data_IF_164908842774
#
_entry.id   IF_164908842774
#
_cell.length_a   1.000
_cell.length_b   1.000
_cell.length_c   1.000
_cell.angle_alpha   90.00
_cell.angle_beta   90.00
_cell.angle_gamma   90.00
#
_symmetry.space_group_name_H-M   'P 1'
#
loop_
_entity.id
_entity.type
_entity.pdbx_description
1 polymer ?
#
# COMPACT_ATOMS: atom_id res chain seq x y z
N UNK A 1 14.45 -16.33 -2.31
CA UNK A 1 12.94 -15.89 -1.27
C UNK A 1 13.45 -16.05 -0.12
N UNK A 2 13.40 -14.56 0.68
CA UNK A 2 13.65 -14.71 2.11
C UNK A 2 12.68 -14.52 3.01
N UNK A 3 12.61 -15.18 4.32
CA UNK A 3 11.67 -15.42 5.78
C UNK A 3 12.23 -13.71 5.89
N UNK A 4 11.30 -12.71 5.84
CA UNK A 4 11.04 -11.28 6.56
C UNK A 4 10.85 -11.34 8.11
N UNK A 5 9.50 -12.44 8.33
CA UNK A 5 8.67 -12.36 9.67
C UNK A 5 8.26 -13.65 9.43
N UNK A 6 8.71 -14.13 10.76
CA UNK A 6 8.33 -15.28 11.23
C UNK A 6 7.03 -15.73 12.73
N UNK A 7 6.11 -15.87 13.03
CA UNK A 7 5.27 -16.02 13.66
C UNK A 7 4.66 -17.41 13.95
N UNK A 8 4.28 -18.21 14.96
CA UNK A 8 3.77 -19.54 15.67
C UNK A 8 2.75 -19.30 16.85
N UNK A 9 1.80 -19.87 16.56
CA UNK A 9 0.77 -19.37 17.57
C UNK A 9 -0.49 -21.29 17.35
N UNK A 10 -1.16 -21.31 18.12
CA UNK A 10 -1.66 -22.84 18.50
C UNK A 10 -2.44 -23.19 17.01
N UNK A 11 -3.21 -21.96 16.12
CA UNK A 11 -3.52 -21.98 15.14
C UNK A 11 -2.76 -22.60 13.75
N UNK A 12 -1.06 -22.19 13.98
CA UNK A 12 -0.13 -23.18 12.78
C UNK A 12 1.23 -21.81 13.08
N UNK A 13 1.73 -21.47 11.78
CA UNK A 13 2.78 -20.65 11.29
C UNK A 13 2.58 -20.01 10.58
N UNK A 14 2.78 -18.58 10.95
CA UNK A 14 2.84 -17.29 10.04
C UNK A 14 3.61 -16.76 9.32
N UNK A 15 3.68 -16.71 8.20
CA UNK A 15 5.26 -16.59 7.60
C UNK A 15 4.99 -15.15 6.57
N UNK A 16 5.84 -14.13 6.53
CA UNK A 16 6.23 -12.92 5.91
C UNK A 16 7.46 -13.61 5.02
N UNK A 17 7.41 -13.84 3.65
CA UNK A 17 8.24 -14.06 2.92
C UNK A 17 8.66 -12.82 2.14
N UNK A 18 9.45 -12.16 1.90
CA UNK A 18 9.65 -11.00 1.03
C UNK A 18 10.57 -11.20 0.09
N UNK A 19 10.52 -10.79 -0.89
CA UNK A 19 11.54 -10.52 -2.31
C UNK A 19 11.60 -9.12 -2.44
N UNK A 20 12.63 -8.05 -2.72
CA UNK A 20 13.04 -7.12 -3.29
C UNK A 20 11.89 -5.93 -3.78
N UNK A 21 10.86 -6.83 -3.95
CA UNK A 21 9.83 -6.21 -4.69
C UNK A 21 8.04 -6.65 -4.40
N UNK A 22 8.23 -7.71 -3.41
CA UNK A 22 7.18 -8.23 -3.26
C UNK A 22 7.24 -8.66 -1.55
N UNK A 23 5.72 -9.13 -1.25
CA UNK A 23 5.96 -9.78 0.28
C UNK A 23 4.70 -10.80 0.13
N UNK A 24 4.50 -11.77 0.81
CA UNK A 24 3.80 -12.75 0.62
C UNK A 24 3.36 -12.77 2.01
N UNK A 25 2.37 -12.88 2.74
CA UNK A 25 1.67 -13.95 3.79
C UNK A 25 0.88 -14.96 4.05
N UNK A 26 1.59 -15.80 4.47
CA UNK A 26 1.44 -17.15 4.38
C UNK A 26 1.04 -17.74 5.49
N UNK A 27 -0.40 -18.36 6.15
CA UNK A 27 -0.50 -18.82 6.71
C UNK A 27 -0.58 -20.29 6.71
N UNK A 28 0.90 -21.08 7.34
CA UNK A 28 0.40 -22.66 7.15
C UNK A 28 -0.03 -23.41 8.45
N UNK A 29 -0.78 -24.25 7.85
CA UNK A 29 -1.86 -24.70 8.99
C UNK A 29 -0.96 -26.19 9.43
N UNK A 30 -0.76 -26.60 10.00
CA UNK A 30 -0.58 -28.32 10.58
C UNK A 30 1.25 -28.31 10.47
N UNK A 31 1.73 -29.77 10.42
CA UNK A 31 3.08 -29.82 9.85
C UNK A 31 3.17 -30.13 8.40
N UNK A 32 4.26 -29.53 8.29
CA UNK A 32 4.40 -29.61 6.76
C UNK A 32 6.00 -29.96 5.98
N UNK A 33 5.92 -31.19 5.74
CA UNK A 33 6.99 -31.91 5.13
C UNK A 33 7.79 -30.61 3.77
N UNK A 34 8.93 -31.24 3.46
CA UNK A 34 9.86 -30.30 2.55
C UNK A 34 9.13 -30.98 1.10
N UNK A 35 8.78 -31.82 1.15
CA UNK A 35 8.53 -32.52 -0.53
C UNK A 35 7.14 -32.66 -0.43
N UNK A 36 6.17 -32.43 0.07
CA UNK A 36 4.77 -32.07 -0.40
C UNK A 36 4.37 -31.14 -0.99
N UNK A 37 3.41 -31.24 -2.32
CA UNK A 37 2.68 -30.29 -2.92
C UNK A 37 2.25 -29.47 -1.85
N UNK A 38 2.14 -28.22 -2.73
CA UNK A 38 1.69 -26.97 -2.06
C UNK A 38 -0.11 -26.97 -2.17
N UNK A 39 -1.13 -27.20 -1.14
CA UNK A 39 -1.66 -26.92 -1.12
C UNK A 39 -2.36 -25.48 0.02
N UNK A 40 -3.59 -25.35 -1.55
CA UNK A 40 -4.06 -23.54 -1.30
C UNK A 40 -5.52 -23.70 -1.28
N UNK A 41 -5.74 -23.28 0.50
CA UNK A 41 -6.94 -22.82 0.99
C UNK A 41 -7.17 -21.39 0.75
N UNK A 42 -8.64 -21.14 0.18
CA UNK A 42 -9.34 -20.02 0.12
C UNK A 42 -10.40 -19.89 0.75
N UNK A 43 -10.97 -18.61 1.58
CA UNK A 43 -12.32 -18.69 1.72
C UNK A 43 -12.89 -18.48 0.85
N UNK A 44 -14.17 -19.07 0.73
CA UNK A 44 -15.16 -18.28 0.25
C UNK A 44 -15.90 -16.79 0.65
N UNK A 45 -15.39 -16.17 0.65
CA UNK A 45 -15.46 -14.93 1.11
C UNK A 45 -15.56 -13.40 0.46
N UNK A 46 -15.83 -12.28 0.20
CA UNK A 46 -16.26 -11.13 -0.16
C UNK A 46 -14.74 -10.86 -0.91
N UNK A 47 -13.70 -11.51 -0.31
CA UNK A 47 -12.21 -11.23 -1.21
C UNK A 47 -12.01 -12.33 -2.27
N UNK A 48 -12.25 -12.86 -2.24
CA UNK A 48 -12.69 -14.02 -3.13
C UNK A 48 -11.65 -13.98 -4.44
N UNK A 49 -11.91 -13.20 -5.17
CA UNK A 49 -10.67 -12.26 -6.59
C UNK A 49 -9.36 -11.52 -6.07
N UNK A 50 -9.58 -11.31 -5.00
CA UNK A 50 -8.03 -10.64 -4.19
C UNK A 50 -7.42 -11.66 -3.87
N UNK A 51 -8.19 -12.45 -3.12
CA UNK A 51 -7.00 -13.32 -2.90
C UNK A 51 -6.94 -15.00 -3.67
N UNK A 52 -7.51 -15.28 -4.97
CA UNK A 52 -7.19 -15.59 -6.00
C UNK A 52 -6.45 -15.14 -6.53
N UNK A 53 -6.45 -14.33 -7.59
CA UNK A 53 -5.23 -13.25 -8.16
C UNK A 53 -3.94 -13.40 -6.52
N UNK A 54 -4.04 -13.02 -6.02
CA UNK A 54 -2.67 -13.16 -4.70
C UNK A 54 -2.24 -14.82 -4.27
N UNK A 55 -2.91 -15.71 -4.15
CA UNK A 55 -2.62 -17.42 -4.41
C UNK A 55 -1.94 -17.64 -6.26
N UNK A 56 -2.61 -17.31 -6.92
CA UNK A 56 -2.08 -17.77 -8.40
C UNK A 56 -0.20 -17.02 -8.39
N UNK A 57 -0.42 -16.09 -8.40
CA UNK A 57 0.55 -15.05 -8.12
C UNK A 57 1.95 -15.59 -7.46
N UNK A 58 1.62 -15.89 -6.32
CA UNK A 58 2.29 -16.49 -5.34
C UNK A 58 3.22 -17.45 -6.10
N UNK A 59 2.14 -19.14 -6.31
CA UNK A 59 2.33 -20.11 -7.05
C UNK A 59 3.38 -19.47 -8.22
N UNK A 60 2.98 -18.67 -9.43
CA UNK A 60 3.38 -18.26 -10.32
C UNK A 60 4.70 -18.27 -10.37
N UNK A 61 5.23 -17.49 -8.95
CA UNK A 61 6.80 -16.75 -8.43
C UNK A 61 7.37 -18.40 -8.14
N UNK A 62 6.77 -19.17 -7.37
CA UNK A 62 7.27 -20.33 -6.96
C UNK A 62 7.44 -21.43 -7.93
N UNK A 63 7.21 -21.10 -9.15
CA UNK A 63 7.38 -22.11 -10.35
C UNK A 63 8.31 -21.21 -11.06
N UNK A 64 8.19 -20.05 -11.34
CA UNK A 64 9.29 -19.37 -12.10
C UNK A 64 10.80 -19.16 -11.36
N UNK A 65 10.93 -19.00 -10.15
CA UNK A 65 12.04 -18.25 -9.81
C UNK A 65 11.98 -16.86 -9.85
N UNK A 66 10.94 -16.29 -10.29
CA UNK A 66 11.39 -14.48 -10.67
C UNK A 66 10.27 -13.78 -10.59
N UNK A 67 9.76 -12.36 -10.32
CA UNK A 67 8.51 -11.87 -9.54
C UNK A 67 8.19 -11.28 -11.50
N UNK A 68 6.99 -11.82 -12.06
CA UNK A 68 6.17 -11.27 -12.83
C UNK A 68 5.70 -9.46 -12.43
N UNK A 69 5.01 -8.77 -13.00
CA UNK A 69 3.97 -7.56 -12.85
C UNK A 69 2.81 -8.03 -11.84
N UNK A 70 2.63 -7.37 -11.05
CA UNK A 70 1.57 -7.71 -10.40
C UNK A 70 0.46 -7.27 -10.62
N UNK A 71 -1.05 -8.00 -10.69
CA UNK A 71 -2.05 -7.99 -11.04
C UNK A 71 -2.68 -6.96 -10.31
N UNK A 72 -3.74 -6.20 -11.32
CA UNK A 72 -4.16 -4.43 -10.85
C UNK A 72 -5.19 -5.07 -9.67
N UNK A 73 -5.47 -6.01 -9.42
CA UNK A 73 -6.65 -5.91 -8.06
C UNK A 73 -5.27 -5.95 -7.06
N UNK A 74 -4.27 -6.55 -7.16
CA UNK A 74 -3.25 -6.73 -6.23
C UNK A 74 -2.48 -5.32 -6.10
N UNK A 75 -2.82 -4.05 -6.59
CA UNK A 75 -1.83 -2.75 -6.26
C UNK A 75 -2.62 -1.53 -6.94
N UNK A 76 -2.82 -0.56 -6.21
CA UNK A 76 -3.05 0.63 -6.92
C UNK A 76 -2.43 0.85 -8.11
N UNK A 77 -3.29 1.68 -9.29
CA UNK A 77 -2.86 2.11 -10.61
C UNK A 77 -1.93 3.14 -10.54
N UNK A 78 -1.52 3.93 -11.39
CA UNK A 78 0.28 4.19 -11.29
C UNK A 78 -0.49 6.22 -10.86
N UNK A 79 -1.38 6.17 -11.36
CA UNK A 79 -1.95 7.78 -10.49
C UNK A 79 -2.08 7.54 -9.27
N UNK A 80 -3.01 6.57 -8.73
CA UNK A 80 -2.92 6.04 -7.53
C UNK A 80 -1.98 6.14 -6.44
N UNK A 81 -1.06 5.68 -6.51
CA UNK A 81 0.31 4.45 -6.22
C UNK A 81 0.81 6.39 -6.09
N UNK A 82 0.98 6.94 -7.27
CA UNK A 82 1.42 8.56 -6.80
C UNK A 82 1.31 9.51 -6.04
N UNK A 83 -0.13 9.28 -5.84
CA UNK A 83 -0.82 9.96 -4.96
C UNK A 83 -0.96 9.89 -3.53
N UNK A 84 -0.51 8.43 -2.77
CA UNK A 84 -0.48 7.76 -2.11
C UNK A 84 0.75 7.93 -1.43
N UNK A 85 1.83 8.07 -2.40
CA UNK A 85 3.14 8.53 -2.17
C UNK A 85 2.96 10.37 -1.78
N UNK A 86 2.61 11.01 -2.31
CA UNK A 86 2.83 12.32 -2.16
C UNK A 86 1.54 12.86 -0.91
N UNK A 87 0.99 11.46 -0.43
CA UNK A 87 -0.17 12.28 0.61
C UNK A 87 1.01 11.20 2.00
N UNK A 88 1.76 10.62 1.86
CA UNK A 88 2.78 10.07 2.99
C UNK A 88 4.13 11.38 2.98
N UNK A 89 4.47 11.87 1.85
CA UNK A 89 5.10 13.15 2.18
C UNK A 89 4.72 14.14 2.53
N UNK A 90 3.30 14.42 2.67
CA UNK A 90 2.55 15.43 3.01
C UNK A 90 2.22 14.98 4.61
N UNK A 91 2.08 13.82 4.84
CA UNK A 91 1.69 13.72 6.63
C UNK A 91 3.29 13.70 6.94
N UNK A 92 4.32 13.30 6.50
CA UNK A 92 5.47 13.47 7.06
C UNK A 92 6.36 15.08 7.04
N UNK A 93 5.99 16.07 6.24
CA UNK A 93 5.75 17.27 6.77
C UNK A 93 5.41 17.84 7.53
N UNK A 94 3.93 17.62 7.60
CA UNK A 94 3.29 18.16 8.59
C UNK A 94 3.59 17.61 10.24
N UNK A 95 4.09 16.56 10.31
CA UNK A 95 4.95 16.11 11.45
C UNK A 95 6.12 16.79 11.92
N UNK A 96 6.54 17.57 10.86
CA UNK A 96 7.85 18.71 10.83
C UNK A 96 7.55 19.92 10.68
N UNK A 97 6.49 19.89 11.10
CA UNK A 97 5.72 21.52 11.03
C UNK A 97 5.91 22.39 9.75
N UNK A 98 5.89 21.88 8.62
CA UNK A 98 5.65 22.33 7.57
C UNK A 98 3.60 23.16 7.53
N UNK A 99 4.33 24.37 7.37
CA UNK A 99 2.83 24.96 6.61
C UNK A 99 2.25 24.77 5.20
N UNK A 100 0.64 24.86 5.76
CA UNK A 100 -0.44 23.93 3.94
C UNK A 100 0.26 25.28 3.42
N UNK A 101 0.96 26.55 3.44
CA UNK A 101 1.46 26.81 1.91
C UNK A 101 2.55 26.24 1.61
N UNK A 102 3.78 25.98 2.42
CA UNK A 102 5.47 25.36 1.82
C UNK A 102 4.53 24.08 1.36
N UNK A 103 3.87 23.40 1.83
CA UNK A 103 3.59 22.17 1.63
C UNK A 103 2.38 22.43 -0.38
N UNK A 104 2.00 23.27 -0.17
CA UNK A 104 1.39 23.43 -1.39
C UNK A 104 2.72 23.83 -2.59
N UNK A 105 3.55 24.59 -2.38
CA UNK A 105 4.51 24.97 -3.45
C UNK A 105 5.20 23.60 -3.45
N UNK A 106 5.86 23.19 -2.76
CA UNK A 106 6.00 21.05 -3.20
C UNK A 106 5.38 20.56 -3.85
N UNK A 107 4.59 20.29 -3.08
CA UNK A 107 3.74 19.07 -3.79
C UNK A 107 2.29 19.24 -5.11
N UNK A 108 1.98 20.66 -5.53
CA UNK A 108 1.14 20.91 -6.14
C UNK A 108 2.02 22.57 -7.11
N UNK A 109 2.30 23.12 -6.49
CA UNK A 109 2.43 24.48 -7.77
C UNK A 109 3.40 24.83 -7.00
N UNK A 110 5.06 25.01 -7.71
CA UNK A 110 5.96 25.91 -7.05
C UNK A 110 5.70 27.65 -6.91
N UNK A 111 4.36 28.08 -8.11
CA UNK A 111 4.14 29.33 -8.41
C UNK A 111 3.23 29.88 -7.19
N UNK A 112 2.63 29.05 -6.70
CA UNK A 112 2.09 29.66 -5.30
C UNK A 112 2.84 30.29 -4.04
N UNK A 113 4.21 29.82 -4.66
CA UNK A 113 5.58 30.98 -3.43
C UNK A 113 5.19 32.17 -4.12
N UNK A 114 4.50 32.89 -4.99
CA UNK A 114 4.60 34.19 -5.60
C UNK A 114 3.01 34.79 -5.08
N UNK A 115 2.38 34.04 -4.55
CA UNK A 115 0.80 34.54 -3.98
C UNK A 115 1.11 35.39 -3.48
N UNK A 116 0.59 36.69 -3.02
CA UNK A 116 0.27 37.47 -2.01
C UNK A 116 -0.96 36.57 -0.99
N UNK A 117 -0.82 37.44 0.20
CA UNK A 117 -2.02 36.86 1.18
C UNK A 117 -3.13 36.82 1.06
N UNK A 118 -3.75 37.44 -0.24
CA UNK A 118 -4.90 37.48 -0.53
C UNK A 118 -4.99 36.60 -1.66
N UNK A 119 -4.42 36.62 -2.59
CA UNK A 119 -4.51 35.62 -3.36
C UNK A 119 -4.17 33.56 -2.90
N UNK A 120 -3.41 33.46 -1.72
CA UNK A 120 -3.32 32.76 -1.28
C UNK A 120 -4.34 32.37 -0.84
N UNK A 121 -5.26 33.25 -0.27
CA UNK A 121 -6.40 32.66 0.57
C UNK A 121 -7.19 32.11 -0.71
N UNK A 122 -8.12 32.93 -1.27
CA UNK A 122 -9.00 32.42 -2.04
C UNK A 122 -8.26 31.32 -3.47
N UNK A 123 -7.16 31.23 -3.45
CA UNK A 123 -6.10 30.13 -4.10
C UNK A 123 -7.21 28.64 -4.54
N UNK A 124 -6.85 27.82 -6.06
CA UNK A 124 -7.07 26.58 -5.79
C UNK A 124 -6.07 25.49 -5.31
N UNK A 125 -4.73 26.35 -4.84
CA UNK A 125 -3.63 25.22 -4.94
C UNK A 125 -4.35 24.97 -2.63
N UNK A 126 -4.36 26.14 -1.91
CA UNK A 126 -5.00 26.25 -1.19
C UNK A 126 -6.27 25.09 -0.71
N UNK A 127 -7.56 25.50 -1.37
CA UNK A 127 -8.17 24.28 -1.30
C UNK A 127 -7.64 22.87 -1.49
N UNK A 128 -6.96 22.70 -2.46
CA UNK A 128 -6.00 21.47 -2.95
C UNK A 128 -5.55 20.71 -2.19
N UNK A 129 -4.48 21.87 -1.14
CA UNK A 129 -3.80 21.10 -0.68
C UNK A 129 -4.72 20.52 1.07
N UNK A 130 -5.09 21.79 1.17
CA UNK A 130 -6.29 21.19 2.62
C UNK A 130 -7.14 19.98 2.02
N UNK A 131 -7.64 19.63 0.73
CA UNK A 131 -8.42 18.11 0.39
C UNK A 131 -7.17 17.29 0.69
N UNK A 132 -5.97 17.34 0.64
CA UNK A 132 -5.23 16.46 0.42
C UNK A 132 -4.83 15.63 1.71
N UNK A 133 -4.53 17.11 2.63
CA UNK A 133 -4.42 16.68 3.89
C UNK A 133 -5.35 16.12 4.51
N UNK A 134 -7.16 15.90 3.77
CA UNK A 134 -8.04 15.34 4.78
C UNK A 134 -7.68 14.13 4.01
N UNK A 135 -7.54 14.04 2.88
CA UNK A 135 -7.30 12.16 2.56
C UNK A 135 -6.32 12.05 3.34
N UNK A 136 -5.39 12.25 3.21
CA UNK A 136 -4.14 11.66 3.63
C UNK A 136 -4.02 11.27 5.43
N UNK A 137 -4.84 12.06 5.97
CA UNK A 137 -5.07 11.75 7.22
C UNK A 137 -6.26 10.59 7.37
N UNK A 138 -7.20 10.90 6.38
CA UNK A 138 -8.16 9.86 6.57
C UNK A 138 -7.50 7.96 6.20
N UNK A 139 -6.46 8.39 5.49
CA UNK A 139 -5.54 7.48 4.98
C UNK A 139 -4.92 6.61 6.17
N UNK A 140 -3.95 7.59 6.81
CA UNK A 140 -3.69 6.95 7.90
C UNK A 140 -4.17 6.54 8.98
N UNK A 141 -5.56 6.80 9.12
CA UNK A 141 -6.31 6.89 10.65
C UNK A 141 -7.38 5.22 9.87
N UNK A 142 -6.96 4.64 9.10
CA UNK A 142 -7.55 3.71 9.10
C UNK A 142 -7.97 2.98 7.69
N UNK A 143 -7.67 4.57 6.77
CA UNK A 143 -7.93 4.18 5.14
C UNK A 143 -7.15 2.89 4.56
N UNK A 144 -5.87 3.03 4.79
CA UNK A 144 -5.12 2.18 4.07
C UNK A 144 -5.33 0.86 4.58
N UNK A 145 -6.36 0.57 5.23
CA UNK A 145 -6.99 -1.47 5.20
C UNK A 145 -7.74 -1.51 4.04
N UNK A 146 -8.34 -0.20 3.40
CA UNK A 146 -9.21 -0.41 2.34
C UNK A 146 -8.52 -0.96 0.95
N UNK A 147 -6.46 -0.49 0.94
CA UNK A 147 -5.50 -1.27 0.10
C UNK A 147 -5.57 -2.46 0.36
N UNK A 148 -5.81 -3.23 1.06
CA UNK A 148 -5.44 -4.83 1.68
C UNK A 148 -6.58 -5.76 1.18
N UNK A 149 -8.06 -5.17 0.52
CA UNK A 149 -9.06 -5.51 0.23
C UNK A 149 -8.92 -5.68 -1.08
N UNK A 150 -8.09 -5.20 -1.92
CA UNK A 150 -8.20 -4.99 -3.42
C UNK A 150 -8.22 -4.23 -4.14
N UNK A 151 -8.12 -3.85 -5.42
CA UNK A 151 -8.18 -2.20 -5.84
C UNK A 151 -9.19 -2.51 -6.99
#
# INVERSE_FOLDING_TARGET
MNIAAEHRDEKGRHLVLSTGKRRYRLNICGETTETEPLAYVLPGDAFWETRQAAVCDFHEHCRLGHVKKLPFCLAPGPSEHWRLVQWLRLLDALSGGATTRELAIELIARDAGRYSAAEWDTSSERKRIARWQRQALAMRDGGYLALLSGH
#
